data_IF_930329020175
#
_entry.id   IF_930329020175
#
_cell.length_a   1.000
_cell.length_b   1.000
_cell.length_c   1.000
_cell.angle_alpha   90.00
_cell.angle_beta   90.00
_cell.angle_gamma   90.00
#
_symmetry.space_group_name_H-M   'P 1'
#
loop_
_entity.id
_entity.type
_entity.pdbx_description
1 polymer ?
#
# COMPACT_ATOMS: atom_id res chain seq x y z
N UNK A 1 1.13 -17.64 -18.68
CA UNK A 1 1.54 -18.33 -16.84
C UNK A 1 3.03 -17.40 -17.39
N UNK A 2 3.59 -17.67 -15.83
CA UNK A 2 4.86 -17.05 -15.77
C UNK A 2 5.84 -17.89 -15.89
N UNK A 3 6.94 -17.01 -16.71
CA UNK A 3 7.70 -18.21 -17.29
C UNK A 3 8.96 -18.69 -16.36
N UNK A 4 9.43 -19.52 -16.40
CA UNK A 4 10.61 -20.37 -15.01
C UNK A 4 11.47 -19.28 -15.53
N UNK A 5 12.13 -19.26 -16.38
CA UNK A 5 13.41 -17.66 -16.49
C UNK A 5 13.55 -17.17 -15.28
N UNK A 6 11.90 -16.63 -15.14
CA UNK A 6 11.99 -15.27 -14.13
C UNK A 6 12.66 -16.12 -12.90
N UNK A 7 12.35 -17.58 -12.38
CA UNK A 7 12.85 -17.50 -10.85
C UNK A 7 14.61 -18.17 -11.45
N UNK A 8 15.46 -17.51 -11.90
CA UNK A 8 17.01 -17.65 -12.45
C UNK A 8 17.40 -16.86 -11.80
N UNK A 9 19.17 -17.06 -11.50
CA UNK A 9 20.01 -15.85 -10.55
C UNK A 9 20.16 -15.32 -12.09
N UNK A 10 20.36 -15.70 -13.50
CA UNK A 10 20.24 -14.52 -14.41
C UNK A 10 19.34 -13.45 -14.66
N UNK A 11 18.26 -13.80 -14.69
CA UNK A 11 17.07 -13.12 -14.80
C UNK A 11 17.07 -11.40 -13.74
N UNK A 12 17.15 -12.48 -12.36
CA UNK A 12 17.18 -11.33 -11.20
C UNK A 12 18.66 -10.75 -11.49
N UNK A 13 19.73 -10.79 -11.96
CA UNK A 13 20.82 -10.09 -12.49
C UNK A 13 20.40 -9.23 -13.73
N UNK A 14 20.03 -9.79 -14.47
CA UNK A 14 19.22 -8.84 -15.57
C UNK A 14 18.61 -7.91 -15.29
N UNK A 15 17.18 -8.18 -14.64
CA UNK A 15 16.73 -7.07 -13.82
C UNK A 15 17.42 -5.65 -12.79
N UNK A 16 18.34 -6.18 -11.93
CA UNK A 16 18.88 -5.58 -11.45
C UNK A 16 20.05 -4.35 -12.33
N UNK A 17 19.98 -5.25 -13.48
CA UNK A 17 21.40 -4.45 -14.34
C UNK A 17 20.51 -3.03 -15.31
N UNK A 18 18.88 -4.00 -15.52
CA UNK A 18 18.55 -2.85 -16.01
C UNK A 18 17.34 -1.55 -15.21
N UNK A 19 17.61 -1.78 -13.86
CA UNK A 19 16.31 -1.07 -13.27
C UNK A 19 17.63 -0.57 -12.00
N UNK A 20 18.98 -1.02 -11.67
CA UNK A 20 20.15 -0.30 -10.64
C UNK A 20 19.24 -1.25 -9.11
N UNK A 21 17.91 -1.41 -8.81
CA UNK A 21 17.66 -2.19 -7.49
C UNK A 21 17.92 -3.11 -7.24
N UNK A 22 17.50 -2.94 -5.89
CA UNK A 22 18.15 -4.25 -4.74
C UNK A 22 17.76 -5.82 -5.18
N UNK A 23 18.68 -6.64 -5.48
CA UNK A 23 18.58 -7.88 -6.13
C UNK A 23 17.38 -9.00 -4.94
N UNK A 24 17.77 -8.88 -3.81
CA UNK A 24 17.21 -9.82 -3.04
C UNK A 24 15.45 -9.22 -2.81
N UNK A 25 14.92 -7.65 -3.14
CA UNK A 25 13.90 -7.19 -3.61
C UNK A 25 13.07 -7.93 -5.09
N UNK A 26 13.84 -7.69 -5.83
CA UNK A 26 13.66 -8.57 -6.89
C UNK A 26 13.06 -9.91 -6.95
N UNK A 27 14.07 -10.65 -6.30
CA UNK A 27 14.17 -12.47 -6.04
C UNK A 27 12.31 -12.20 -5.41
N UNK A 28 12.13 -11.59 -4.32
CA UNK A 28 11.25 -12.08 -3.09
C UNK A 28 10.40 -11.50 -3.94
N UNK A 29 9.99 -10.87 -4.81
CA UNK A 29 9.00 -10.30 -5.77
C UNK A 29 8.19 -10.77 -6.76
N UNK A 30 9.14 -11.76 -7.56
CA UNK A 30 9.24 -12.53 -8.34
C UNK A 30 8.85 -13.77 -7.77
N UNK A 31 9.24 -14.16 -6.85
CA UNK A 31 8.79 -15.28 -5.89
C UNK A 31 7.05 -15.28 -5.29
N UNK A 32 6.90 -13.79 -5.05
CA UNK A 32 5.57 -13.51 -4.59
C UNK A 32 4.82 -13.67 -5.47
N UNK A 33 4.94 -13.10 -6.97
CA UNK A 33 4.44 -13.43 -8.16
C UNK A 33 4.27 -15.36 -8.34
N UNK A 34 5.30 -15.80 -8.27
CA UNK A 34 4.68 -17.06 -8.00
C UNK A 34 3.81 -17.80 -7.42
N UNK A 35 4.47 -17.25 -5.93
CA UNK A 35 2.80 -17.80 -5.42
C UNK A 35 1.39 -16.97 -5.58
N UNK A 36 1.13 -16.27 -6.15
CA UNK A 36 -0.02 -15.51 -6.63
C UNK A 36 -0.46 -16.80 -8.21
N UNK A 37 0.25 -16.80 -8.34
CA UNK A 37 0.24 -17.63 -9.69
C UNK A 37 -0.08 -19.19 -9.45
N UNK A 38 0.47 -19.69 -8.17
CA UNK A 38 0.43 -21.17 -7.61
C UNK A 38 -1.07 -21.02 -6.88
N UNK A 39 -1.45 -20.27 -6.36
CA UNK A 39 -2.81 -20.44 -5.49
C UNK A 39 -3.85 -20.12 -6.43
N UNK A 40 -3.55 -19.22 -7.72
CA UNK A 40 -4.63 -19.28 -9.15
C UNK A 40 -4.57 -20.53 -9.63
N UNK A 41 -3.55 -21.28 -9.70
CA UNK A 41 -3.78 -22.45 -10.93
C UNK A 41 -4.60 -23.36 -9.91
N UNK A 42 -4.42 -23.65 -9.07
CA UNK A 42 -4.91 -25.02 -8.16
C UNK A 42 -6.64 -24.21 -8.19
N UNK A 43 -6.97 -22.76 -8.92
CA UNK A 43 -8.36 -22.32 -8.48
C UNK A 43 -9.53 -22.00 -7.14
N UNK A 44 -8.07 -21.43 -6.71
CA UNK A 44 -8.53 -20.85 -5.29
C UNK A 44 -9.31 -19.77 -5.57
N UNK A 45 -10.63 -19.79 -4.64
CA UNK A 45 -11.46 -18.61 -4.82
C UNK A 45 -11.22 -17.50 -4.29
N UNK A 46 -10.57 -16.24 -4.66
CA UNK A 46 -9.65 -15.46 -3.59
C UNK A 46 -9.66 -13.77 -4.38
N UNK A 47 -10.19 -12.74 -3.39
CA UNK A 47 -9.95 -11.71 -4.05
C UNK A 47 -8.20 -11.00 -3.50
N UNK A 48 -7.16 -10.42 -4.71
CA UNK A 48 -5.84 -10.47 -4.44
C UNK A 48 -6.15 -8.93 -4.33
N UNK A 49 -5.57 -8.50 -2.88
CA UNK A 49 -4.98 -6.90 -2.32
C UNK A 49 -3.90 -6.65 -1.68
N UNK A 50 -3.93 -5.67 -0.68
CA UNK A 50 -2.55 -5.24 -0.34
C UNK A 50 -1.80 -4.49 -1.35
N UNK A 51 -0.37 -4.70 -0.71
CA UNK A 51 0.83 -3.68 -1.29
C UNK A 51 0.87 -4.68 -2.55
N UNK A 52 1.34 -5.83 -2.98
CA UNK A 52 1.61 -6.20 -4.18
C UNK A 52 0.56 -6.22 -5.54
N UNK A 53 -0.62 -6.17 -5.31
CA UNK A 53 -1.39 -5.75 -6.23
C UNK A 53 -1.51 -4.82 -6.79
N UNK A 54 -0.94 -3.67 -6.06
CA UNK A 54 -0.63 -2.08 -6.63
C UNK A 54 0.31 -2.46 -7.75
N UNK A 55 1.40 -3.41 -7.76
CA UNK A 55 2.14 -4.02 -9.37
C UNK A 55 1.84 -4.46 -10.25
N UNK A 56 0.04 -4.98 -9.86
CA UNK A 56 -0.78 -5.41 -11.26
C UNK A 56 -1.74 -4.31 -11.59
N UNK A 57 -2.19 -3.37 -10.84
CA UNK A 57 -3.26 -2.11 -11.07
C UNK A 57 -2.92 -0.56 -11.51
N UNK A 58 -1.73 -0.72 -10.75
CA UNK A 58 -1.35 0.66 -11.75
C UNK A 58 -0.37 0.23 -12.91
N UNK A 59 -0.18 1.44 -13.83
CA UNK A 59 0.33 1.02 -15.14
C UNK A 59 2.02 0.53 -14.79
N UNK A 60 2.40 0.83 -13.93
CA UNK A 60 3.75 1.12 -13.77
C UNK A 60 3.61 0.71 -12.34
N UNK A 61 4.58 -0.14 -11.89
CA UNK A 61 5.45 -0.69 -10.62
C UNK A 61 5.86 0.61 -9.91
N UNK A 62 5.25 0.69 -8.62
CA UNK A 62 6.02 1.94 -7.99
C UNK A 62 6.63 1.96 -7.05
N UNK A 63 6.60 0.53 -6.53
CA UNK A 63 7.55 -0.14 -5.25
C UNK A 63 7.44 -1.34 -5.19
N UNK A 64 8.55 -2.28 -4.65
CA UNK A 64 7.97 -3.34 -4.53
C UNK A 64 7.78 -4.02 -3.64
N UNK A 65 7.15 -5.08 -3.06
CA UNK A 65 6.48 -6.06 -2.40
C UNK A 65 6.14 -6.87 -2.23
N UNK A 66 6.34 -7.94 -1.32
CA UNK A 66 7.08 -9.20 -1.00
C UNK A 66 6.20 -10.08 -0.60
N UNK A 67 4.71 -10.14 0.04
CA UNK A 67 4.22 -10.71 0.47
C UNK A 67 2.58 -10.64 -0.29
N UNK A 68 1.98 -12.08 0.06
CA UNK A 68 0.56 -12.07 -0.50
C UNK A 68 -0.28 -11.45 0.17
N UNK A 69 -1.47 -11.12 -0.35
CA UNK A 69 -2.55 -11.00 0.92
C UNK A 69 -3.83 -11.15 -0.20
N UNK A 70 -4.45 -11.59 0.26
CA UNK A 70 -5.84 -12.21 0.01
C UNK A 70 -6.65 -11.99 0.94
N UNK A 71 -8.36 -12.02 0.19
CA UNK A 71 -9.29 -12.23 1.00
C UNK A 71 -10.11 -13.40 0.75
N UNK A 72 -10.76 -14.25 1.27
CA UNK A 72 -10.99 -15.35 0.81
C UNK A 72 -12.77 -15.30 1.63
N UNK A 73 -13.80 -16.07 1.27
CA UNK A 73 -15.06 -16.28 2.11
C UNK A 73 -14.98 -16.82 3.09
N UNK A 74 -15.80 -16.65 4.47
CA UNK A 74 -15.30 -17.64 5.74
C UNK A 74 -16.18 -18.88 5.08
N UNK A 75 -15.60 -19.70 5.71
CA UNK A 75 -15.84 -21.54 5.43
C UNK A 75 -15.02 -21.80 4.15
N UNK A 76 -14.31 -20.83 3.51
CA UNK A 76 -13.10 -21.75 2.21
C UNK A 76 -12.47 -22.38 2.88
N UNK A 77 -12.07 -24.07 2.25
CA UNK A 77 -11.28 -25.07 2.72
C UNK A 77 -9.91 -24.65 2.55
N UNK A 78 -9.13 -23.46 2.71
CA UNK A 78 -7.74 -23.18 2.63
C UNK A 78 -7.23 -24.17 2.68
N UNK A 79 -7.09 -25.09 3.10
CA UNK A 79 -6.39 -25.84 4.33
C UNK A 79 -5.75 -26.77 2.61
N UNK A 80 -6.81 -27.75 1.79
CA UNK A 80 -6.67 -28.37 0.54
C UNK A 80 -6.33 -27.40 -0.49
N UNK A 81 -6.46 -25.84 -0.82
CA UNK A 81 -5.54 -25.18 -1.76
C UNK A 81 -4.44 -25.22 -1.26
N UNK A 82 -3.53 -24.87 -0.26
CA UNK A 82 -2.75 -24.25 0.49
C UNK A 82 -1.60 -25.61 0.15
N UNK A 83 -2.04 -27.10 0.29
CA UNK A 83 -1.86 -28.54 0.00
C UNK A 83 -1.59 -28.22 -1.20
N UNK A 84 -2.60 -28.04 -2.39
CA UNK A 84 -2.30 -27.96 -3.74
C UNK A 84 -1.28 -26.60 -4.55
N UNK A 85 -1.26 -25.61 -3.53
CA UNK A 85 -0.11 -24.57 -4.14
C UNK A 85 0.96 -24.95 -3.87
N UNK A 86 0.94 -25.47 -2.56
CA UNK A 86 2.98 -25.88 -2.59
C UNK A 86 3.54 -26.78 -3.44
N UNK A 87 2.67 -27.66 -3.94
CA UNK A 87 2.98 -28.66 -5.16
C UNK A 87 3.68 -27.98 -6.50
N UNK A 88 3.05 -26.41 -6.73
CA UNK A 88 3.35 -25.66 -7.72
C UNK A 88 4.86 -24.94 -7.79
N UNK A 89 5.55 -25.16 -8.56
CA UNK A 89 7.21 -24.55 -8.85
C UNK A 89 6.45 -22.71 -8.40
N UNK A 90 7.59 -22.32 -7.96
CA UNK A 90 9.01 -22.60 -7.61
C UNK A 90 9.04 -23.18 -5.88
N UNK A 91 7.86 -23.73 -5.58
CA UNK A 91 7.71 -24.12 -4.05
C UNK A 91 8.13 -25.40 -3.65
N UNK A 92 8.75 -25.47 -2.84
CA UNK A 92 8.92 -27.26 -2.09
C UNK A 92 8.16 -27.58 -0.83
N UNK A 93 7.99 -26.32 0.32
CA UNK A 93 7.18 -26.81 1.39
C UNK A 93 6.69 -25.27 1.83
N UNK A 94 5.76 -25.82 2.27
CA UNK A 94 4.94 -24.40 3.60
C UNK A 94 4.65 -24.80 5.19
N UNK A 95 4.53 -23.76 5.60
CA UNK A 95 4.70 -23.82 7.26
C UNK A 95 3.25 -23.17 7.44
N UNK A 96 2.41 -23.04 8.23
CA UNK A 96 1.71 -21.98 8.57
C UNK A 96 2.20 -21.48 10.32
N UNK A 97 2.11 -20.29 10.30
CA UNK A 97 2.54 -19.32 11.48
C UNK A 97 0.96 -18.99 12.11
N UNK A 98 0.82 -19.85 12.91
CA UNK A 98 -0.10 -19.60 13.89
C UNK A 98 -0.29 -18.53 14.94
N UNK A 99 -0.74 -17.27 14.39
CA UNK A 99 -0.47 -16.67 15.68
C UNK A 99 -2.17 -16.27 16.74
N UNK A 100 -1.66 -15.78 17.46
CA UNK A 100 -2.81 -15.80 18.69
C UNK A 100 -3.41 -14.26 17.79
N UNK A 101 -4.37 -14.16 17.03
CA UNK A 101 -5.22 -12.83 16.98
C UNK A 101 -5.85 -11.97 18.37
N UNK A 102 -5.20 -10.96 17.87
CA UNK A 102 -6.08 -10.21 19.14
C UNK A 102 -7.02 -10.12 19.29
N UNK A 103 -7.83 -10.04 17.91
CA UNK A 103 -9.09 -9.56 17.70
C UNK A 103 -10.18 -10.63 16.95
N UNK A 104 -11.58 -10.35 17.21
CA UNK A 104 -12.46 -11.35 16.37
C UNK A 104 -12.30 -11.41 14.94
N UNK A 105 -11.10 -11.32 14.56
CA UNK A 105 -11.19 -11.54 12.87
C UNK A 105 -10.13 -12.81 12.86
N UNK A 106 -10.76 -13.48 11.74
CA UNK A 106 -9.84 -14.55 11.13
C UNK A 106 -8.89 -14.74 10.04
N UNK A 107 -7.92 -14.72 10.22
CA UNK A 107 -6.82 -14.40 9.44
C UNK A 107 -5.59 -15.23 10.20
N UNK A 108 -5.19 -15.95 8.89
CA UNK A 108 -4.24 -17.29 8.64
C UNK A 108 -2.69 -17.08 7.67
N UNK A 109 -2.07 -16.85 8.20
CA UNK A 109 -0.67 -16.55 7.80
C UNK A 109 0.18 -17.95 7.52
N UNK A 110 0.71 -18.22 5.75
CA UNK A 110 1.40 -19.30 5.62
C UNK A 110 2.62 -18.91 4.94
N UNK A 111 3.84 -19.39 5.16
CA UNK A 111 5.23 -18.93 4.66
C UNK A 111 5.43 -20.48 3.88
N UNK A 112 5.72 -19.97 2.31
CA UNK A 112 6.09 -20.85 0.98
C UNK A 112 7.16 -21.01 0.99
N UNK A 113 8.07 -21.91 0.94
CA UNK A 113 9.49 -22.13 0.97
C UNK A 113 10.06 -22.45 -0.31
N UNK A 114 10.80 -21.31 -0.99
CA UNK A 114 11.34 -21.79 -2.22
C UNK A 114 13.36 -21.69 -1.70
N UNK A 115 14.32 -22.05 -2.90
CA UNK A 115 15.60 -22.30 -2.54
C UNK A 115 15.91 -20.84 -3.73
N UNK A 116 16.62 -20.06 -3.03
CA UNK A 116 17.07 -19.31 -3.85
C UNK A 116 18.16 -19.05 -4.83
N UNK A 117 17.66 -18.80 -5.88
CA UNK A 117 18.64 -19.10 -7.10
C UNK A 117 19.87 -18.21 -7.07
N UNK A 118 19.81 -16.65 -6.20
CA UNK A 118 21.00 -16.17 -6.16
C UNK A 118 22.18 -16.76 -4.67
N UNK A 119 21.85 -17.00 -4.13
CA UNK A 119 22.39 -17.20 -2.87
C UNK A 119 22.27 -19.21 -2.18
N UNK A 120 21.45 -20.07 -3.00
CA UNK A 120 21.19 -21.40 -2.85
C UNK A 120 20.56 -21.70 -1.23
N UNK A 121 20.04 -20.68 -0.47
CA UNK A 121 19.35 -21.05 0.54
C UNK A 121 17.95 -20.86 0.57
N UNK A 122 17.36 -21.51 1.69
CA UNK A 122 16.25 -21.41 2.22
C UNK A 122 15.59 -20.22 2.15
N UNK A 123 14.25 -19.75 1.32
CA UNK A 123 14.03 -18.45 1.57
C UNK A 123 12.17 -18.36 1.83
N UNK A 124 11.71 -17.63 2.18
CA UNK A 124 9.99 -17.66 2.81
C UNK A 124 9.57 -16.87 2.03
N UNK A 125 7.59 -17.50 0.91
CA UNK A 125 7.49 -16.20 0.88
C UNK A 125 5.84 -16.12 1.58
N UNK A 126 5.60 -14.91 2.28
CA UNK A 126 4.64 -14.81 3.26
C UNK A 126 3.65 -14.95 2.69
N UNK A 127 2.12 -15.89 2.74
CA UNK A 127 0.67 -15.63 2.50
C UNK A 127 -0.75 -15.14 3.23
N UNK A 128 -1.03 -14.07 3.33
CA UNK A 128 -1.70 -13.56 4.43
C UNK A 128 -3.44 -13.91 4.00
N UNK A 129 -4.19 -14.79 4.40
CA UNK A 129 -5.23 -15.04 4.20
C UNK A 129 -6.43 -13.94 5.23
N UNK A 130 -7.08 -13.73 4.89
CA UNK A 130 -7.79 -12.71 5.94
C UNK A 130 -9.60 -13.27 4.84
N UNK A 131 -10.03 -14.24 6.24
CA UNK A 131 -11.71 -14.32 5.92
C UNK A 131 -12.67 -13.28 6.33
N UNK A 132 -12.99 -13.13 5.10
CA UNK A 132 -14.19 -12.05 5.20
C UNK A 132 -15.43 -11.52 4.24
N UNK A 133 -16.21 -11.94 4.33
CA UNK A 133 -17.17 -11.08 3.37
C UNK A 133 -17.11 -9.70 2.07
N UNK A 134 -17.15 -9.92 0.99
CA UNK A 134 -16.18 -9.30 0.38
C UNK A 134 -16.66 -7.58 0.47
N UNK A 135 -15.91 -6.76 0.98
CA UNK A 135 -15.95 -5.47 1.49
C UNK A 135 -15.82 -4.62 -0.09
N UNK A 136 -15.06 -4.72 -1.25
CA UNK A 136 -14.82 -3.27 -2.05
C UNK A 136 -15.97 -3.36 -2.70
N UNK A 137 -16.58 -1.94 -3.12
CA UNK A 137 -17.31 -1.92 -3.61
C UNK A 137 -17.66 -1.73 -5.43
N UNK A 138 -15.92 -2.17 -5.91
CA UNK A 138 -15.88 -2.57 -7.07
C UNK A 138 -14.43 -3.09 -7.58
N UNK A 139 -14.78 -4.67 -7.75
CA UNK A 139 -13.53 -5.51 -8.10
C UNK A 139 -12.98 -5.00 -9.73
N UNK A 140 -11.82 -5.53 -10.19
CA UNK A 140 -11.09 -5.66 -11.78
C UNK A 140 -10.66 -6.93 -12.10
N UNK A 141 -10.81 -7.29 -12.66
CA UNK A 141 -10.15 -8.63 -13.00
C UNK A 141 -8.62 -8.62 -14.20
N UNK A 142 -7.50 -8.69 -13.72
CA UNK A 142 -5.81 -8.03 -14.19
C UNK A 142 -5.13 -9.51 -14.54
N UNK A 143 -4.80 -9.73 -15.87
CA UNK A 143 -3.59 -10.97 -15.42
C UNK A 143 -2.47 -10.59 -14.55
N UNK A 144 -1.91 -12.12 -14.91
CA UNK A 144 -0.63 -11.64 -13.77
C UNK A 144 0.52 -11.15 -14.90
N UNK A 145 0.91 -10.20 -14.80
CA UNK A 145 1.91 -9.11 -15.45
C UNK A 145 2.33 -7.86 -15.20
N UNK A 146 3.31 -7.76 -15.67
CA UNK A 146 4.10 -6.26 -15.40
C UNK A 146 5.39 -6.41 -16.10
N UNK A 147 6.08 -5.57 -16.21
CA UNK A 147 6.84 -4.92 -16.68
C UNK A 147 8.19 -5.75 -16.32
N UNK A 148 8.15 -6.61 -14.62
CA UNK A 148 9.17 -7.10 -14.27
C UNK A 148 9.24 -8.83 -14.53
N UNK A 149 7.84 -8.73 -15.06
CA UNK A 149 7.10 -10.03 -15.22
C UNK A 149 7.33 -10.98 -16.63
N UNK A 150 8.21 -12.05 -16.66
CA UNK A 150 8.46 -12.31 -17.93
C UNK A 150 6.73 -14.16 -18.49
N UNK A 151 6.58 -13.63 -19.38
CA UNK A 151 5.25 -14.68 -19.18
C UNK A 151 5.26 -15.56 -20.53
N UNK A 152 4.78 -16.59 -20.49
CA UNK A 152 4.82 -17.70 -21.39
C UNK A 152 3.25 -18.17 -21.73
N UNK A 153 2.95 -18.37 -22.69
CA UNK A 153 1.36 -19.18 -23.07
C UNK A 153 0.38 -18.19 -22.16
N UNK A 154 -0.51 -18.90 -21.53
CA UNK A 154 -1.65 -18.18 -21.24
C UNK A 154 -1.77 -17.27 -19.97
N UNK A 155 -1.93 -15.70 -19.37
CA UNK A 155 -1.53 -15.15 -18.41
C UNK A 155 -2.98 -15.04 -17.44
N UNK A 156 -2.08 -15.80 -16.18
CA UNK A 156 -3.76 -15.97 -15.39
C UNK A 156 -4.49 -14.65 -14.88
N UNK A 157 -5.09 -14.90 -15.08
CA UNK A 157 -6.52 -13.37 -14.37
C UNK A 157 -6.81 -13.59 -13.16
N UNK A 158 -6.75 -12.37 -12.05
CA UNK A 158 -6.92 -12.65 -10.58
C UNK A 158 -8.09 -11.42 -10.65
N UNK A 159 -8.81 -11.41 -9.56
CA UNK A 159 -9.51 -10.90 -9.19
C UNK A 159 -9.17 -9.81 -8.37
N UNK A 160 -9.37 -8.38 -7.76
CA UNK A 160 -8.50 -7.41 -7.10
C UNK A 160 -9.73 -6.13 -6.90
N UNK A 161 -9.75 -5.51 -6.19
CA UNK A 161 -10.44 -4.17 -5.91
C UNK A 161 -9.27 -2.61 -6.95
N UNK A 162 -10.26 -2.38 -7.49
CA UNK A 162 -9.95 -1.19 -8.24
C UNK A 162 -9.04 -0.17 -7.75
N UNK A 163 -8.75 0.94 -8.40
CA UNK A 163 -8.08 2.14 -7.75
C UNK A 163 -8.42 2.86 -6.65
N UNK A 164 -9.72 3.04 -6.72
CA UNK A 164 -10.35 3.55 -5.71
C UNK A 164 -10.90 3.06 -4.85
N UNK A 165 -11.16 1.70 -4.87
CA UNK A 165 -11.48 0.98 -3.46
C UNK A 165 -10.27 -0.03 -2.61
N UNK A 166 -9.26 -0.26 -3.30
CA UNK A 166 -7.85 -0.42 -2.54
C UNK A 166 -7.39 1.21 -2.01
N UNK A 167 -7.76 2.23 -2.62
CA UNK A 167 -7.18 3.50 -1.86
C UNK A 167 -7.74 3.43 -0.40
N UNK A 168 -9.33 3.29 -0.97
CA UNK A 168 -10.14 4.19 0.74
C UNK A 168 -9.67 2.87 1.58
N UNK A 169 -9.38 1.51 1.23
CA UNK A 169 -8.85 0.59 2.35
C UNK A 169 -7.10 1.24 2.47
N UNK A 170 -6.30 1.24 1.97
CA UNK A 170 -5.31 1.60 2.50
C UNK A 170 -5.08 3.18 3.20
N UNK A 171 -5.87 3.65 2.98
CA UNK A 171 -6.31 5.27 3.46
C UNK A 171 -6.42 4.80 5.60
N UNK A 172 -6.99 3.56 5.48
CA UNK A 172 -7.45 2.87 7.52
C UNK A 172 -6.10 2.69 7.72
N UNK A 173 -5.18 2.32 6.83
CA UNK A 173 -4.14 1.75 7.73
C UNK A 173 -2.89 2.70 8.02
N UNK A 174 -3.35 4.05 7.25
CA UNK A 174 -2.44 5.21 7.25
C UNK A 174 -3.18 6.22 8.22
N UNK A 175 -3.62 5.85 9.77
CA UNK A 175 -3.41 6.42 10.94
C UNK A 175 -2.91 6.30 12.55
N UNK A 176 -1.71 6.03 12.59
CA UNK A 176 -1.41 5.20 13.77
C UNK A 176 -1.36 5.50 15.26
N UNK A 177 -2.32 6.51 15.40
CA UNK A 177 -3.15 6.61 16.48
C UNK A 177 -4.41 5.83 17.11
N UNK A 178 -5.43 5.46 16.16
CA UNK A 178 -6.28 4.82 15.50
C UNK A 178 -6.18 3.63 15.19
N UNK A 179 -6.84 3.45 13.78
CA UNK A 179 -6.84 1.91 13.12
C UNK A 179 -5.72 1.16 12.21
N UNK A 180 -4.71 2.65 12.23
CA UNK A 180 -3.54 1.67 11.34
C UNK A 180 -2.86 1.21 12.00
N UNK A 181 -0.61 1.59 11.30
CA UNK A 181 -0.10 0.89 12.14
C UNK A 181 0.53 1.43 13.08
N UNK A 182 0.71 0.89 14.80
CA UNK A 182 1.21 1.47 15.29
C UNK A 182 2.77 1.94 15.76
N UNK A 183 3.15 3.12 16.52
CA UNK A 183 4.03 3.71 16.28
C UNK A 183 5.00 2.74 17.24
N UNK A 184 6.25 2.90 17.33
CA UNK A 184 6.83 2.03 18.29
C UNK A 184 7.28 0.55 18.35
N UNK A 185 6.60 0.24 17.05
CA UNK A 185 6.10 -1.58 16.84
C UNK A 185 7.61 -2.38 16.24
N UNK A 186 8.11 -1.42 16.17
CA UNK A 186 9.18 -1.73 14.81
C UNK A 186 8.91 -1.86 13.53
N UNK A 187 7.97 -1.24 13.32
CA UNK A 187 6.91 -1.09 11.49
C UNK A 187 6.67 0.15 11.23
N UNK A 188 7.65 1.04 11.15
CA UNK A 188 7.46 2.43 10.77
C UNK A 188 7.63 2.52 9.64
N UNK A 189 8.47 1.25 8.81
CA UNK A 189 8.54 1.33 7.10
C UNK A 189 7.11 0.44 7.08
N UNK A 190 6.13 0.01 7.27
CA UNK A 190 5.04 -0.57 7.00
C UNK A 190 4.08 0.79 7.16
N UNK A 191 4.59 1.65 8.09
CA UNK A 191 3.57 3.33 7.86
C UNK A 191 3.77 3.67 6.42
N UNK A 192 5.45 3.55 6.56
CA UNK A 192 5.30 4.67 5.41
C UNK A 192 5.32 4.41 4.29
N UNK A 193 5.14 2.73 3.82
CA UNK A 193 4.57 1.79 2.98
C UNK A 193 3.18 2.60 2.47
N UNK A 194 2.45 2.36 3.41
CA UNK A 194 0.97 3.06 3.59
C UNK A 194 0.77 4.75 3.03
N UNK A 195 1.65 4.84 3.35
CA UNK A 195 1.56 6.45 2.82
C UNK A 195 2.25 6.49 1.17
N UNK A 196 3.30 6.43 0.81
CA UNK A 196 3.56 5.95 -0.45
C UNK A 196 2.31 5.30 -1.37
N UNK A 197 1.84 4.29 -0.56
CA UNK A 197 0.63 3.63 -1.43
C UNK A 197 -0.21 4.36 -2.14
N UNK A 198 -0.82 5.15 -0.87
CA UNK A 198 -1.84 5.87 -0.99
C UNK A 198 -1.57 7.50 -1.70
N UNK A 199 -0.15 7.93 -1.69
CA UNK A 199 -0.09 9.02 -2.90
C UNK A 199 0.06 8.47 -4.28
N UNK A 200 0.38 6.94 -4.71
CA UNK A 200 0.74 6.68 -5.87
C UNK A 200 -0.67 6.54 -5.92
N UNK A 201 -1.78 5.74 -5.48
CA UNK A 201 -2.94 5.54 -5.45
C UNK A 201 -3.78 6.78 -5.90
N UNK A 202 -3.50 8.13 -5.33
CA UNK A 202 -4.23 9.37 -5.55
C UNK A 202 -3.92 10.10 -6.96
N UNK A 203 -2.86 9.70 -7.28
CA UNK A 203 -2.66 10.16 -8.29
C UNK A 203 -3.26 9.24 -9.70
N UNK A 204 -3.81 8.08 -9.36
CA UNK A 204 -4.50 7.23 -10.51
C UNK A 204 -6.23 6.99 -10.49
N UNK A 205 -6.29 7.48 -8.95
CA UNK A 205 -7.82 7.42 -8.59
C UNK A 205 -8.25 8.46 -9.80
N UNK A 206 -10.02 8.24 -9.99
CA UNK A 206 -10.77 9.23 -10.97
C UNK A 206 -11.93 9.79 -10.35
N UNK A 207 -12.09 8.54 -9.09
CA UNK A 207 -13.63 8.88 -8.79
C UNK A 207 -13.37 8.56 -6.82
N UNK A 208 -13.83 10.21 -6.02
CA UNK A 208 -13.63 10.16 -5.01
C UNK A 208 -14.79 9.17 -4.18
N UNK A 209 -15.99 9.35 -4.74
CA UNK A 209 -16.94 8.42 -3.99
C UNK A 209 -16.95 6.67 -3.84
N UNK A 210 -16.59 6.83 -4.56
CA UNK A 210 -15.57 5.10 -4.65
C UNK A 210 -14.39 4.68 -3.49
N UNK A 211 -13.84 5.96 -3.29
CA UNK A 211 -12.97 5.69 -2.04
C UNK A 211 -13.86 6.07 -0.79
N UNK A 212 -14.40 6.90 -0.78
CA UNK A 212 -15.04 7.50 0.70
C UNK A 212 -15.81 6.32 0.85
N UNK A 213 -16.95 5.27 -0.07
CA UNK A 213 -17.66 4.28 0.74
C UNK A 213 -16.71 2.88 0.30
N UNK A 214 -15.40 2.65 0.14
CA UNK A 214 -14.55 1.83 0.44
C UNK A 214 -14.19 1.92 2.02
N UNK A 215 -13.66 3.48 1.83
CA UNK A 215 -12.93 3.55 3.07
C UNK A 215 -14.30 3.67 4.40
N UNK A 216 -15.19 3.97 4.03
CA UNK A 216 -16.38 4.09 5.42
C UNK A 216 -16.45 2.65 5.62
N UNK A 217 -16.63 1.72 4.50
CA UNK A 217 -17.16 -0.06 4.74
C UNK A 217 -15.60 -0.60 5.91
N UNK A 218 -14.58 -0.26 5.28
CA UNK A 218 -13.45 -1.02 5.85
C UNK A 218 -13.05 -0.32 7.40
N UNK A 219 -12.99 1.01 7.36
CA UNK A 219 -13.06 1.28 8.46
C UNK A 219 -13.77 1.05 9.63
N UNK A 220 -14.43 0.73 9.29
CA UNK A 220 -16.04 0.44 10.40
C UNK A 220 -15.68 -1.04 11.01
N UNK A 221 -15.14 -1.60 10.06
CA UNK A 221 -14.65 -3.31 10.16
C UNK A 221 -13.43 -3.36 10.75
N UNK A 222 -12.95 -2.41 10.87
CA UNK A 222 -11.29 -2.29 11.44
C UNK A 222 -11.61 -1.61 12.80
N UNK A 223 -12.10 -0.98 13.03
CA UNK A 223 -12.81 -0.31 14.35
C UNK A 223 -13.67 -1.27 14.84
N UNK A 224 -14.53 -2.07 14.43
CA UNK A 224 -15.26 -2.97 15.45
C UNK A 224 -14.36 -4.21 15.56
N UNK A 225 -13.32 -4.39 14.74
CA UNK A 225 -12.00 -5.40 14.85
C UNK A 225 -11.20 -5.34 16.60
N UNK A 226 -11.30 -3.86 16.68
CA UNK A 226 -10.06 -3.26 17.16
C UNK A 226 -10.78 -3.14 18.49
N UNK A 227 -11.74 -3.40 18.73
CA UNK A 227 -12.95 -2.48 19.97
C UNK A 227 -13.15 -0.72 19.53
N UNK A 228 -12.67 -0.02 18.94
CA UNK A 228 -12.11 1.13 19.20
C UNK A 228 -13.61 1.80 19.55
N UNK A 229 -13.50 2.73 20.10
CA UNK A 229 -14.58 3.57 20.27
C UNK A 229 -14.39 4.96 19.83
N UNK A 230 -13.33 5.55 19.15
CA UNK A 230 -13.13 7.03 18.55
C UNK A 230 -14.37 6.93 17.16
N UNK A 231 -14.79 7.94 16.42
CA UNK A 231 -16.02 8.04 15.10
C UNK A 231 -14.66 7.75 14.04
N UNK A 232 -15.03 7.71 13.05
CA UNK A 232 -14.65 8.01 11.35
C UNK A 232 -14.26 9.08 11.31
N UNK A 233 -14.38 10.20 11.66
CA UNK A 233 -13.81 11.46 11.50
C UNK A 233 -12.34 11.34 12.28
N UNK A 234 -12.75 10.84 13.25
CA UNK A 234 -11.39 11.07 14.10
C UNK A 234 -10.35 10.26 13.87
N UNK A 235 -10.18 8.93 12.83
CA UNK A 235 -9.28 8.04 12.06
C UNK A 235 -8.68 9.34 10.70
N UNK A 236 -9.63 9.59 10.25
CA UNK A 236 -9.17 10.42 9.11
C UNK A 236 -8.77 12.13 9.88
N UNK A 237 -8.82 12.59 11.11
CA UNK A 237 -8.41 13.56 11.66
C UNK A 237 -6.62 13.02 11.46
N UNK A 238 -6.58 11.38 12.50
CA UNK A 238 -5.48 11.19 12.59
C UNK A 238 -4.65 10.63 11.30
N UNK A 239 -4.92 10.09 10.00
CA UNK A 239 -4.30 10.99 9.12
C UNK A 239 -3.74 11.94 8.64
N UNK A 240 -4.42 13.01 9.12
CA UNK A 240 -4.09 14.29 8.77
C UNK A 240 -3.31 15.34 9.40
N UNK A 241 -3.36 14.73 10.76
CA UNK A 241 -1.96 14.79 11.64
C UNK A 241 -0.82 14.18 11.08
N UNK A 242 -0.62 12.90 10.86
CA UNK A 242 0.00 12.30 10.39
C UNK A 242 0.65 13.18 9.17
N UNK A 243 0.03 13.25 8.25
CA UNK A 243 0.63 13.85 7.26
C UNK A 243 1.04 14.90 7.35
N UNK A 244 0.48 15.87 7.94
CA UNK A 244 0.85 17.32 8.65
C UNK A 244 2.20 17.10 9.25
N UNK A 245 2.52 16.02 10.06
CA UNK A 245 3.43 15.67 10.58
C UNK A 245 4.67 15.61 10.01
N UNK A 246 4.76 14.93 8.56
CA UNK A 246 5.38 14.56 7.89
C UNK A 246 6.02 16.19 6.76
N UNK A 247 5.07 16.60 6.20
CA UNK A 247 5.21 18.10 5.14
C UNK A 247 5.67 18.77 5.91
N UNK A 248 5.68 19.10 7.19
CA UNK A 248 6.30 20.24 8.08
C UNK A 248 7.48 19.45 8.84
N UNK A 249 8.14 18.58 8.40
CA UNK A 249 9.22 17.51 9.14
C UNK A 249 9.06 17.81 10.53
N UNK A 250 8.34 17.64 11.18
CA UNK A 250 8.15 17.35 12.66
C UNK A 250 7.79 18.88 13.42
N UNK A 251 7.42 19.51 12.55
CA UNK A 251 7.02 20.96 12.85
C UNK A 251 5.91 21.17 13.50
N UNK A 252 4.87 20.23 13.18
CA UNK A 252 3.50 20.13 13.98
C UNK A 252 3.41 19.29 15.18
N UNK A 253 4.17 18.22 15.33
CA UNK A 253 4.39 17.13 16.16
C UNK A 253 6.00 16.26 15.90
N UNK A 254 7.15 16.88 17.00
CA UNK A 254 8.17 16.73 17.01
C UNK A 254 8.58 14.95 17.74
N UNK A 255 7.46 14.49 18.55
CA UNK A 255 7.51 13.60 18.57
C UNK A 255 7.10 12.17 18.13
N UNK A 256 6.21 12.22 17.25
CA UNK A 256 5.59 11.10 16.33
C UNK A 256 6.76 11.83 15.16
N UNK A 257 7.43 12.70 14.74
CA UNK A 257 7.86 12.55 13.47
C UNK A 257 9.19 11.80 13.53
N UNK A 258 10.02 11.49 14.80
CA UNK A 258 11.19 10.30 14.55
C UNK A 258 10.96 9.36 14.26
N UNK A 259 9.19 8.70 14.63
CA UNK A 259 9.16 7.10 13.62
C UNK A 259 8.93 7.25 11.96
N UNK A 260 7.89 8.50 11.65
CA UNK A 260 8.52 8.95 10.63
C UNK A 260 9.64 8.59 9.86
N UNK A 261 10.52 9.65 10.29
CA UNK A 261 11.68 9.88 9.50
C UNK A 261 12.70 8.33 9.70
N UNK A 262 12.43 7.65 10.29
CA UNK A 262 13.07 6.28 10.55
C UNK A 262 12.78 4.87 9.37
N UNK A 263 10.97 5.24 9.00
CA UNK A 263 10.64 4.81 8.15
C UNK A 263 10.68 5.10 6.68
N UNK A 264 10.88 6.48 6.68
CA UNK A 264 11.50 7.28 5.71
C UNK A 264 12.78 6.66 4.76
N UNK A 265 13.72 6.61 6.15
CA UNK A 265 15.40 6.05 5.63
C UNK A 265 14.94 4.95 5.17
N UNK A 266 14.13 3.57 5.86
CA UNK A 266 14.36 2.29 5.61
C UNK A 266 13.25 1.91 4.44
N UNK A 267 12.48 3.05 3.76
CA UNK A 267 11.95 2.70 2.99
C UNK A 267 12.84 2.68 1.63
N UNK A 268 14.03 2.88 1.06
CA UNK A 268 14.78 3.18 -0.09
C UNK A 268 14.66 1.98 -0.85
N UNK A 269 15.03 0.92 -0.25
CA UNK A 269 15.10 -0.04 -1.04
C UNK A 269 14.20 -1.16 -1.53
N UNK A 270 12.92 -0.23 -1.27
CA UNK A 270 11.58 -0.78 -1.92
C UNK A 270 10.81 -0.57 -2.85
N UNK A 271 11.52 1.42 -3.12
CA UNK A 271 10.98 2.13 -4.19
C UNK A 271 12.25 1.55 -5.47
N UNK A 272 10.88 1.83 -6.85
CA UNK A 272 11.51 0.97 -8.28
C UNK A 272 12.13 2.21 -8.89
N UNK A 273 13.19 2.03 -9.10
CA UNK A 273 14.12 3.49 -10.24
C UNK A 273 13.61 4.30 -9.21
N UNK A 274 13.45 5.02 -8.38
CA UNK A 274 13.43 6.68 -7.57
C UNK A 274 13.85 6.77 -6.66
N UNK A 275 13.96 8.18 -6.48
CA UNK A 275 14.61 8.29 -5.03
C UNK A 275 13.53 8.45 -3.69
N UNK A 276 13.25 8.39 -2.59
CA UNK A 276 12.39 8.76 -1.50
C UNK A 276 13.22 9.03 -0.36
N UNK A 277 12.70 10.76 -0.50
CA UNK A 277 13.39 11.35 0.98
C UNK A 277 12.43 12.03 1.32
N UNK A 278 12.50 12.61 2.86
CA UNK A 278 11.76 13.64 3.92
C UNK A 278 11.07 14.59 2.64
N UNK A 279 11.51 15.17 1.73
CA UNK A 279 11.25 16.14 0.53
C UNK A 279 10.08 15.57 0.00
N UNK A 280 10.14 14.81 -0.92
CA UNK A 280 9.23 13.64 -1.09
C UNK A 280 8.00 13.26 -0.44
N UNK A 281 8.64 12.53 0.31
CA UNK A 281 7.33 12.15 1.79
C UNK A 281 6.61 13.26 2.22
N UNK A 282 7.22 14.93 2.16
CA UNK A 282 6.31 15.71 2.64
C UNK A 282 5.36 15.62 1.22
N UNK A 283 5.57 15.83 0.17
CA UNK A 283 5.06 16.09 -1.36
C UNK A 283 3.73 15.19 -1.23
N UNK A 284 4.36 13.96 -0.94
CA UNK A 284 3.08 12.34 -0.96
C UNK A 284 2.06 12.60 0.21
N UNK A 285 2.69 13.35 1.81
CA UNK A 285 1.72 13.53 2.62
C UNK A 285 0.95 15.02 2.14
N UNK A 286 1.69 16.06 1.36
CA UNK A 286 0.20 16.62 1.06
C UNK A 286 -0.71 15.99 0.12
N UNK A 287 -0.56 15.24 -1.14
CA UNK A 287 -1.50 14.49 -1.55
C UNK A 287 -2.37 14.09 -0.87
N UNK A 288 -2.17 12.59 0.11
CA UNK A 288 -2.79 12.11 0.56
C UNK A 288 -3.51 13.13 2.01
N UNK A 289 -3.19 14.09 2.90
CA UNK A 289 -3.93 15.09 3.45
C UNK A 289 -5.13 15.56 2.55
N UNK A 290 -4.74 16.17 1.74
CA UNK A 290 -6.18 16.85 0.95
C UNK A 290 -7.07 15.39 0.37
N UNK A 291 -6.48 14.35 0.18
CA UNK A 291 -7.51 13.08 -0.07
C UNK A 291 -8.14 12.63 1.08
N UNK A 292 -7.70 12.64 2.33
CA UNK A 292 -8.37 12.62 3.60
C UNK A 292 -9.25 13.77 4.32
N UNK A 293 -8.69 14.77 3.52
CA UNK A 293 -9.72 15.96 4.39
C UNK A 293 -10.84 16.30 3.33
N UNK A 294 -10.53 15.90 1.59
CA UNK A 294 -11.90 15.63 0.89
C UNK A 294 -12.93 14.38 1.36
N UNK A 295 -12.69 14.05 1.83
CA UNK A 295 -12.90 12.30 2.26
C UNK A 295 -13.47 12.77 3.54
N UNK A 296 -13.29 13.74 4.51
CA UNK A 296 -13.84 13.92 6.05
C UNK A 296 -14.99 15.00 5.59
N UNK A 297 -14.62 15.98 4.71
CA UNK A 297 -15.69 17.36 4.39
C UNK A 297 -16.14 16.76 3.43
N UNK A 298 -16.74 15.34 3.14
CA UNK A 298 -17.74 15.12 1.92
C UNK A 298 -17.32 15.82 0.60
N UNK A 299 -16.37 16.40 -0.01
CA UNK A 299 -16.05 16.88 -1.25
C UNK A 299 -16.50 16.29 -2.19
N UNK A 300 -16.91 16.58 -2.94
CA UNK A 300 -18.32 15.53 -4.06
C UNK A 300 -16.91 15.76 -5.10
N UNK A 301 -15.77 16.49 -5.36
CA UNK A 301 -14.23 16.76 -6.47
C UNK A 301 -13.39 16.54 -6.23
N UNK A 302 -12.42 15.92 -6.60
CA UNK A 302 -10.82 16.26 -6.60
C UNK A 302 -10.53 17.07 -7.91
N UNK A 303 -9.90 17.99 -6.90
CA UNK A 303 -9.16 18.50 -8.44
C UNK A 303 -7.95 18.19 -8.64
N UNK A 304 -7.66 18.06 -9.97
CA UNK A 304 -6.44 17.13 -10.63
C UNK A 304 -5.25 18.57 -11.15
N UNK A 305 -4.74 19.13 -9.90
CA UNK A 305 -3.91 19.86 -10.52
C UNK A 305 -2.37 20.22 -11.40
N UNK A 306 -2.56 20.48 -12.28
CA UNK A 306 -1.53 19.92 -13.37
C UNK A 306 -0.52 21.02 -13.27
N UNK A 307 -0.73 22.41 -13.32
CA UNK A 307 -0.22 23.63 -12.88
C UNK A 307 0.04 24.31 -11.09
N UNK A 308 1.28 23.76 -10.56
CA UNK A 308 1.50 23.90 -9.07
C UNK A 308 2.01 25.72 -9.18
N UNK A 309 2.28 26.38 -10.45
CA UNK A 309 2.82 27.24 -10.07
C UNK A 309 1.91 28.79 -9.71
N UNK A 310 0.23 28.47 -10.54
CA UNK A 310 -0.45 28.77 -9.50
C UNK A 310 -1.05 29.18 -8.06
N UNK A 311 -0.14 28.21 -7.67
CA UNK A 311 -0.17 27.86 -5.82
C UNK A 311 0.91 28.67 -5.13
N UNK A 312 2.12 28.98 -5.90
CA UNK A 312 3.24 29.31 -5.33
C UNK A 312 3.38 30.56 -4.83
N UNK A 313 2.37 31.29 -4.73
CA UNK A 313 2.15 32.65 -4.30
C UNK A 313 1.21 32.62 -2.95
N UNK A 314 1.00 31.35 -3.12
CA UNK A 314 -0.66 31.17 -1.94
C UNK A 314 0.07 30.79 -0.94
N UNK A 315 -0.51 31.11 0.24
CA UNK A 315 -0.40 30.50 2.16
C UNK A 315 -1.88 29.72 2.22
N UNK A 316 -1.31 28.28 3.01
CA UNK A 316 -2.04 28.06 4.00
C UNK A 316 -2.71 28.86 5.11
N UNK A 317 -3.98 28.72 5.13
CA UNK A 317 -4.81 29.75 5.62
C UNK A 317 -5.11 29.02 7.37
N UNK A 318 -4.62 27.71 7.81
CA UNK A 318 -4.69 27.17 8.78
C UNK A 318 -3.24 27.30 9.38
N UNK A 319 -2.06 26.48 8.76
CA UNK A 319 -0.67 25.99 8.57
C UNK A 319 -0.20 27.57 8.66
N UNK A 320 1.38 27.18 9.26
CA UNK A 320 2.07 27.81 8.89
C UNK A 320 2.56 28.05 7.94
N UNK A 321 2.56 28.86 7.62
CA UNK A 321 3.10 29.03 5.46
C UNK A 321 4.53 28.73 5.86
N UNK A 322 5.71 28.64 6.64
CA UNK A 322 7.06 28.78 6.60
C UNK A 322 7.40 26.96 6.82
N UNK A 323 6.76 26.39 7.32
CA UNK A 323 6.73 24.67 7.24
C UNK A 323 7.16 24.53 6.04
N UNK A 324 6.52 24.95 4.74
CA UNK A 324 5.99 24.36 3.66
C UNK A 324 6.70 25.20 2.36
N UNK A 325 7.71 25.91 2.90
CA UNK A 325 8.71 26.76 1.57
C UNK A 325 9.09 26.13 0.90
N UNK A 326 9.86 24.57 1.39
CA UNK A 326 10.60 23.78 0.41
C UNK A 326 9.81 23.30 -0.57
N UNK A 327 8.53 23.25 -0.19
CA UNK A 327 7.38 22.20 -1.09
C UNK A 327 7.09 23.15 -2.38
N UNK A 328 6.86 24.41 -2.41
CA UNK A 328 7.20 25.29 -3.65
C UNK A 328 8.42 25.37 -4.61
N UNK A 329 9.40 24.72 -4.43
CA UNK A 329 10.23 24.31 -5.38
C UNK A 329 10.45 22.76 -5.64
N UNK A 330 10.45 22.22 -4.42
CA UNK A 330 10.37 20.31 -5.00
C UNK A 330 9.10 19.89 -5.60
N UNK A 331 8.34 20.60 -4.96
CA UNK A 331 6.92 20.06 -5.75
C UNK A 331 5.71 20.66 -5.75
N UNK A 332 5.53 21.94 -6.50
CA UNK A 332 4.88 22.88 -6.20
C UNK A 332 3.13 22.04 -6.64
N UNK A 333 3.44 21.07 -7.24
CA UNK A 333 1.92 20.72 -7.28
C UNK A 333 1.39 20.28 -6.32
N UNK A 334 1.98 19.35 -5.65
CA UNK A 334 1.56 19.03 -3.89
C UNK A 334 1.66 20.30 -3.01
N UNK A 335 2.13 20.97 -3.46
CA UNK A 335 2.41 22.50 -2.54
C UNK A 335 0.75 22.61 -2.92
N UNK A 336 -0.14 22.87 -3.78
CA UNK A 336 -1.24 23.19 -4.52
C UNK A 336 -2.34 22.29 -3.70
N UNK A 337 -2.04 20.89 -3.81
CA UNK A 337 -3.07 20.46 -2.79
C UNK A 337 -3.02 20.18 -1.56
N UNK A 338 -1.44 20.53 -0.57
CA UNK A 338 -1.92 20.87 0.92
C UNK A 338 -2.43 22.81 1.29
N UNK A 339 -2.40 23.65 -0.22
CA UNK A 339 -3.75 24.91 0.04
C UNK A 339 -4.54 24.30 -0.11
N UNK A 340 -5.14 23.71 -1.16
CA UNK A 340 -6.78 23.19 -0.90
C UNK A 340 -7.18 22.66 0.27
N UNK A 341 -6.28 21.41 0.69
CA UNK A 341 -6.42 20.80 1.90
C UNK A 341 -6.72 22.06 3.03
N UNK A 342 -5.77 22.74 2.92
CA UNK A 342 -5.41 23.49 4.28
C UNK A 342 -7.66 24.63 4.29
N UNK A 343 -7.87 25.07 3.09
CA UNK A 343 -8.76 25.82 2.47
C UNK A 343 -10.60 24.85 2.86
N UNK A 344 -10.45 23.54 2.81
CA UNK A 344 -11.06 22.44 3.36
C UNK A 344 -11.01 22.11 4.99
N UNK A 345 -10.26 22.52 5.28
CA UNK A 345 -9.77 22.08 6.70
C UNK A 345 -10.12 23.45 7.77
N UNK A 346 -10.25 24.64 7.38
CA UNK A 346 -10.33 26.05 7.71
C UNK A 346 -11.61 26.11 8.96
N UNK A 347 -12.78 24.95 8.88
CA UNK A 347 -13.41 25.00 9.84
C UNK A 347 -13.53 23.75 10.60
N UNK A 348 -12.65 22.72 10.96
CA UNK A 348 -12.57 21.65 11.25
C UNK A 348 -11.34 21.61 12.19
N UNK A 349 -11.40 21.46 13.73
CA UNK A 349 -10.40 21.06 14.47
C UNK A 349 -9.62 19.88 14.16
N UNK A 350 -8.41 20.15 14.22
CA UNK A 350 -7.51 18.96 13.51
C UNK A 350 -6.31 19.09 14.76
#
# INVERSE_FOLDING_TARGET
MLSKKIFTQEYISELRGRTGDDPLMIERTLFAFGLLEAIKSVDMPFVFKGGTSLMLLLDIPRRFSTDIDIVVEPGTDIDSYIEKAKKVFPFYDKEEDIRKGKNNIEKRHFRFKYLSPSSGKEVVVILDVLFEERQYPNTVFKPIKNNLLVTEGEDLIVEMPDVESILGDKLTAFAPHTTGIEFGQDKELEIIKQLFDCATLFDAMKDIEIVRDSYNKVVRSEMSYRGLTCSVEDVLKDTIRGCLCIATRGGSNPDDFKYYIDGIGRIRNHIISQMFNGEIAGAYASRVMYLAASVLTGNDSILDIKDGGEYVAQKPEIFKPKWFSYMRIVDPVSYGYLIEASRLLKNIEI
#
